data_IF_397595784177
#
_entry.id   IF_397595784177
#
_cell.length_a   1.000
_cell.length_b   1.000
_cell.length_c   1.000
_cell.angle_alpha   90.00
_cell.angle_beta   90.00
_cell.angle_gamma   90.00
#
_symmetry.space_group_name_H-M   'P 1'
#
loop_
_entity.id
_entity.type
_entity.pdbx_description
1 polymer ?
#
# COMPACT_ATOMS: atom_id res chain seq x y z
N UNK A 1 16.84 -2.94 -1.06
CA UNK A 1 16.64 -3.12 -2.54
C UNK A 1 14.82 -3.64 -3.21
N UNK A 2 14.28 -4.46 -2.82
CA UNK A 2 12.89 -5.30 -2.59
C UNK A 2 12.06 -3.75 -1.87
N UNK A 3 12.31 -3.48 -1.24
CA UNK A 3 11.26 -2.88 -0.28
C UNK A 3 11.37 -1.19 -0.88
N UNK A 4 12.25 -0.78 -1.36
CA UNK A 4 12.62 0.93 -1.78
C UNK A 4 11.55 0.24 -3.62
N UNK A 5 12.09 -0.40 -4.07
CA UNK A 5 11.01 -0.78 -5.40
C UNK A 5 9.50 -1.03 -5.11
N UNK A 6 9.33 -1.61 -4.20
CA UNK A 6 7.91 -1.93 -3.91
C UNK A 6 7.00 -0.42 -3.94
N UNK A 7 7.97 0.30 -2.73
CA UNK A 7 7.61 1.98 -2.48
C UNK A 7 7.52 2.96 -4.01
N UNK A 8 8.65 2.85 -5.04
CA UNK A 8 8.64 3.90 -5.84
C UNK A 8 7.80 3.16 -6.99
N UNK A 9 7.37 1.59 -6.95
CA UNK A 9 6.52 1.47 -8.06
C UNK A 9 5.34 1.08 -8.09
N UNK A 10 5.26 0.94 -6.68
CA UNK A 10 3.43 0.53 -6.61
C UNK A 10 3.41 1.89 -5.54
N UNK A 11 3.48 2.25 -4.11
CA UNK A 11 3.29 2.93 -3.01
C UNK A 11 2.56 4.41 -4.13
N UNK A 12 3.74 5.10 -4.26
CA UNK A 12 3.73 6.35 -4.60
C UNK A 12 3.13 6.50 -6.24
N UNK A 13 3.09 5.79 -7.07
CA UNK A 13 2.52 6.05 -8.30
C UNK A 13 0.55 5.79 -8.21
N UNK A 14 0.48 5.01 -7.08
CA UNK A 14 -0.76 4.91 -6.52
C UNK A 14 -0.98 6.34 -5.67
N UNK A 15 -0.34 6.69 -5.13
CA UNK A 15 -0.32 8.03 -4.29
C UNK A 15 -0.27 9.22 -5.00
N UNK A 16 0.25 9.44 -6.21
CA UNK A 16 0.06 10.61 -7.00
C UNK A 16 -0.97 10.27 -8.21
N UNK A 17 -1.01 9.17 -8.40
CA UNK A 17 -3.00 8.68 -8.96
C UNK A 17 -4.19 9.26 -8.19
N UNK A 18 -4.57 8.84 -7.14
CA UNK A 18 -5.27 9.72 -5.67
C UNK A 18 -4.77 11.14 -5.78
N UNK A 19 -3.86 11.84 -5.68
CA UNK A 19 -3.66 13.23 -5.72
C UNK A 19 -4.06 13.92 -7.15
N UNK A 20 -3.86 13.34 -8.10
CA UNK A 20 -3.85 13.88 -9.91
C UNK A 20 -5.86 13.49 -9.64
N UNK A 21 -6.27 12.74 -9.32
CA UNK A 21 -8.08 13.03 -9.07
C UNK A 21 -8.70 13.85 -8.22
N UNK A 22 -7.78 13.93 -7.06
CA UNK A 22 -8.58 14.48 -5.85
C UNK A 22 -8.00 16.10 -6.23
N UNK A 23 -7.26 16.57 -6.70
CA UNK A 23 -6.31 17.78 -6.93
C UNK A 23 -5.78 18.28 -5.11
N UNK A 24 -5.23 17.24 -4.47
CA UNK A 24 -4.55 17.82 -3.52
C UNK A 24 -3.24 17.07 -3.39
N UNK A 25 -2.35 17.26 -2.19
CA UNK A 25 -0.93 17.02 -2.23
C UNK A 25 -0.96 15.69 -1.85
N UNK A 26 0.04 14.79 -1.86
CA UNK A 26 0.64 12.99 -1.27
C UNK A 26 -0.05 13.12 0.24
N UNK A 27 0.57 14.45 1.07
CA UNK A 27 0.16 14.17 2.00
C UNK A 27 -1.22 14.50 2.69
N UNK A 28 -2.11 15.22 1.64
CA UNK A 28 -3.10 15.83 2.39
C UNK A 28 -3.88 14.23 1.76
N UNK A 29 -4.05 13.92 0.83
CA UNK A 29 -5.11 12.33 0.50
C UNK A 29 -4.06 11.54 1.05
N UNK A 30 -3.49 11.32 1.48
CA UNK A 30 -3.15 10.49 2.67
C UNK A 30 -3.38 10.57 4.26
N UNK A 31 -3.26 11.89 4.69
CA UNK A 31 -4.19 12.32 5.83
C UNK A 31 -6.08 11.97 5.60
N UNK A 32 -6.49 11.93 4.36
CA UNK A 32 -7.67 11.99 4.44
C UNK A 32 -7.90 10.20 4.24
N UNK A 33 -7.12 9.40 3.59
CA UNK A 33 -7.52 7.87 3.37
C UNK A 33 -7.40 7.24 4.62
N UNK A 34 -6.12 7.98 5.61
CA UNK A 34 -6.07 7.89 6.97
C UNK A 34 -7.57 8.24 7.95
N UNK A 35 -7.82 9.04 7.79
CA UNK A 35 -9.29 9.27 8.50
C UNK A 35 -10.80 8.60 7.95
N UNK A 36 -10.80 8.35 6.62
CA UNK A 36 -11.64 7.57 6.10
C UNK A 36 -11.62 6.21 6.20
N UNK A 37 -10.52 5.40 6.89
CA UNK A 37 -9.82 4.11 7.24
C UNK A 37 -9.51 4.02 5.85
N UNK A 38 -9.80 4.54 4.40
CA UNK A 38 -9.64 3.82 3.37
C UNK A 38 -8.07 3.19 3.10
N UNK A 39 -8.29 2.24 3.27
CA UNK A 39 -7.13 0.92 2.85
C UNK A 39 -7.43 0.88 1.78
N UNK A 40 -5.85 0.43 1.10
CA UNK A 40 -5.64 -0.33 -0.75
C UNK A 40 -6.99 -1.19 -1.25
N UNK A 41 -7.08 -1.91 -0.30
CA UNK A 41 -8.27 -3.25 -0.46
C UNK A 41 -9.68 -2.79 -0.23
N UNK A 42 -9.91 -1.93 0.32
CA UNK A 42 -11.27 -0.75 0.63
C UNK A 42 -11.84 -0.26 -0.71
N UNK A 43 -10.72 0.89 -0.96
CA UNK A 43 -10.62 1.50 -2.25
C UNK A 43 -10.63 0.33 -3.70
N UNK A 44 -9.44 -0.49 -3.73
CA UNK A 44 -9.72 -1.14 -4.89
C UNK A 44 -10.97 -2.17 -5.12
N UNK A 45 -12.38 -2.70 -3.80
CA UNK A 45 -13.62 -2.86 -3.71
C UNK A 45 -14.37 -2.43 -4.42
N UNK A 46 -14.45 -0.90 -4.60
CA UNK A 46 -15.07 0.39 -5.13
C UNK A 46 -14.89 0.55 -6.62
N UNK A 47 -13.63 -0.45 -7.24
CA UNK A 47 -12.98 0.07 -8.46
C UNK A 47 -12.22 -1.00 -9.03
N UNK A 48 -13.01 -2.01 -9.26
CA UNK A 48 -12.82 -3.70 -9.50
C UNK A 48 -11.81 -3.28 -11.04
N UNK A 49 -12.81 -2.57 -11.94
CA UNK A 49 -12.45 -2.31 -13.17
C UNK A 49 -10.99 -1.44 -13.52
N UNK A 50 -10.53 -0.42 -12.65
CA UNK A 50 -9.29 -0.19 -12.56
C UNK A 50 -8.23 -0.90 -12.22
N UNK A 51 -9.06 -1.60 -11.18
CA UNK A 51 -7.66 -2.88 -10.37
C UNK A 51 -7.75 -3.69 -11.56
N UNK A 52 -8.32 -4.22 -11.92
CA UNK A 52 -7.73 -5.50 -13.15
C UNK A 52 -7.62 -5.11 -14.46
N UNK A 53 -7.57 -3.48 -14.68
CA UNK A 53 -6.33 -3.10 -15.77
C UNK A 53 -4.87 -2.95 -14.91
N UNK A 54 -4.70 -2.26 -13.33
CA UNK A 54 -3.65 -2.21 -13.43
C UNK A 54 -2.75 -3.52 -13.39
N UNK A 55 -3.27 -4.64 -12.95
CA UNK A 55 -3.21 -6.26 -12.38
C UNK A 55 -2.53 -6.87 -13.98
N UNK A 56 -3.29 -6.28 -15.47
CA UNK A 56 -2.74 -6.14 -16.48
C UNK A 56 -1.55 -5.98 -17.09
N UNK A 57 -1.16 -4.93 -16.44
CA UNK A 57 -0.11 -4.35 -17.22
C UNK A 57 1.24 -4.71 -16.61
N UNK A 58 2.31 -5.21 -17.91
CA UNK A 58 3.41 -5.89 -17.84
C UNK A 58 4.06 -5.58 -16.62
N UNK A 59 4.42 -4.56 -16.17
CA UNK A 59 5.32 -3.40 -15.10
C UNK A 59 4.72 -4.38 -14.13
N UNK A 60 3.27 -4.22 -13.66
CA UNK A 60 2.93 -4.91 -12.35
C UNK A 60 3.14 -6.25 -12.62
N UNK A 61 2.75 -7.08 -13.38
CA UNK A 61 3.22 -8.40 -13.71
C UNK A 61 4.49 -9.15 -13.05
N UNK A 62 5.60 -8.35 -13.51
CA UNK A 62 6.82 -8.49 -13.26
C UNK A 62 6.65 -8.03 -11.46
N UNK A 63 6.44 -7.20 -11.20
CA UNK A 63 6.57 -6.94 -9.61
C UNK A 63 5.22 -7.90 -8.75
N UNK A 64 4.86 -8.01 -9.12
CA UNK A 64 3.59 -9.58 -8.45
C UNK A 64 4.80 -11.00 -8.88
N UNK A 65 5.56 -10.96 -9.99
CA UNK A 65 6.21 -12.28 -9.63
C UNK A 65 7.47 -12.19 -8.55
N UNK A 66 8.14 -10.78 -8.23
CA UNK A 66 8.71 -10.50 -7.58
C UNK A 66 8.43 -10.46 -6.36
N UNK A 67 7.27 -10.36 -5.63
CA UNK A 67 6.60 -10.29 -4.59
C UNK A 67 5.50 -11.15 -4.35
N UNK A 68 6.12 -12.66 -4.86
CA UNK A 68 5.18 -13.35 -4.67
C UNK A 68 5.42 -14.36 -3.34
N UNK A 69 6.85 -14.19 -3.07
CA UNK A 69 6.77 -15.03 -1.68
C UNK A 69 5.65 -14.21 -0.28
N UNK A 70 5.95 -12.97 -0.69
CA UNK A 70 4.64 -11.68 0.39
C UNK A 70 3.43 -12.83 0.33
N UNK A 71 2.95 -13.36 -0.77
CA UNK A 71 1.39 -13.98 -0.73
C UNK A 71 1.51 -15.11 0.56
N UNK A 72 2.04 -15.88 0.62
CA UNK A 72 2.61 -16.78 2.13
C UNK A 72 3.09 -15.98 3.85
N UNK A 73 3.18 -15.19 3.58
CA UNK A 73 3.51 -14.38 4.65
C UNK A 73 1.85 -14.12 5.57
N UNK A 74 2.41 -14.47 6.84
CA UNK A 74 1.39 -14.09 7.84
C UNK A 74 1.33 -12.25 8.48
N UNK A 75 -0.25 -11.95 8.55
CA UNK A 75 -0.61 -10.67 9.15
C UNK A 75 0.80 -10.25 9.97
N UNK A 76 0.53 -11.27 11.14
CA UNK A 76 2.06 -10.98 11.98
C UNK A 76 3.27 -10.63 11.45
N UNK A 77 3.58 -10.99 10.21
CA UNK A 77 4.99 -11.17 9.76
C UNK A 77 5.20 -10.03 8.95
N UNK A 78 4.03 -9.49 8.51
CA UNK A 78 3.57 -8.08 7.89
C UNK A 78 3.76 -6.95 8.52
N UNK A 79 2.92 -6.47 9.98
CA UNK A 79 2.94 -6.03 11.11
C UNK A 79 4.59 -5.61 11.51
N UNK A 80 5.32 -6.82 12.13
CA UNK A 80 6.87 -7.03 11.78
C UNK A 80 7.70 -6.28 10.80
N UNK A 81 6.70 -6.23 9.75
CA UNK A 81 8.09 -6.01 8.28
C UNK A 81 7.45 -4.43 8.24
N UNK A 82 6.10 -3.93 8.90
CA UNK A 82 5.36 -2.47 7.87
C UNK A 82 6.81 -1.52 9.18
N UNK A 83 7.27 -1.53 9.88
CA UNK A 83 8.26 -0.99 10.65
C UNK A 83 9.52 -1.12 10.02
N UNK A 84 9.81 -1.41 9.13
CA UNK A 84 11.41 -1.47 7.87
C UNK A 84 10.56 -0.93 7.43
N UNK A 85 9.17 -1.26 6.76
CA UNK A 85 8.91 -0.56 5.48
C UNK A 85 8.95 0.91 5.65
N UNK A 86 8.45 1.29 6.79
CA UNK A 86 8.04 2.74 7.02
C UNK A 86 9.41 3.24 7.38
N UNK A 87 10.90 2.32 8.18
CA UNK A 87 12.02 3.25 7.92
C UNK A 87 12.32 3.25 6.49
N UNK A 88 12.18 2.57 6.00
CA UNK A 88 12.72 2.81 4.29
C UNK A 88 11.81 3.92 3.99
N UNK A 89 10.77 4.05 3.86
CA UNK A 89 10.03 5.43 3.67
C UNK A 89 10.12 6.49 4.08
N UNK A 90 10.69 6.56 5.55
CA UNK A 90 11.42 8.05 6.12
C UNK A 90 12.51 8.52 5.26
N UNK A 91 13.55 7.25 4.49
CA UNK A 91 14.44 7.81 4.03
C UNK A 91 14.23 8.35 2.62
N UNK A 92 13.14 7.36 1.96
CA UNK A 92 12.83 7.84 0.39
C UNK A 92 11.54 8.61 0.18
N UNK A 93 10.78 9.14 1.04
CA UNK A 93 9.48 9.70 0.77
C UNK A 93 9.47 9.92 2.35
N UNK A 94 10.25 11.30 2.83
CA UNK A 94 9.93 12.07 4.08
C UNK A 94 8.39 12.45 4.43
N UNK A 95 7.93 13.19 3.19
CA UNK A 95 6.66 13.66 3.82
C UNK A 95 5.60 12.65 4.16
N UNK A 96 5.76 11.61 3.17
CA UNK A 96 4.75 10.73 3.06
C UNK A 96 4.99 9.95 4.83
N UNK A 97 5.45 9.53 4.95
CA UNK A 97 6.29 8.91 6.43
C UNK A 97 5.72 10.16 7.45
N UNK A 98 6.05 10.95 7.21
CA UNK A 98 5.39 12.03 8.71
C UNK A 98 3.98 12.40 8.29
N UNK A 99 3.48 12.20 7.52
CA UNK A 99 1.85 12.03 7.31
C UNK A 99 1.12 10.54 7.25
N UNK A 100 1.80 9.57 7.59
CA UNK A 100 1.38 8.83 8.99
C UNK A 100 1.62 8.53 9.72
N UNK A 101 2.52 8.63 10.28
CA UNK A 101 2.77 9.30 11.83
C UNK A 101 2.22 10.16 12.78
N UNK A 102 2.28 11.43 11.91
CA UNK A 102 1.44 12.62 12.32
C UNK A 102 -0.02 12.71 12.47
N UNK A 103 -1.19 11.87 11.58
CA UNK A 103 -2.06 11.26 11.82
C UNK A 103 -2.56 10.15 12.70
N UNK A 104 -3.34 10.31 13.73
CA UNK A 104 -4.07 9.38 14.75
C UNK A 104 -4.67 8.38 13.91
N UNK A 105 -4.19 7.08 14.18
CA UNK A 105 -4.40 5.54 13.46
C UNK A 105 -3.64 5.57 12.06
N UNK A 106 -2.40 6.16 11.63
CA UNK A 106 -1.86 6.20 10.65
C UNK A 106 -0.80 5.07 10.68
N UNK A 107 -0.07 4.22 11.74
CA UNK A 107 0.47 3.44 11.68
C UNK A 107 -0.53 2.17 11.36
N UNK A 108 -1.47 1.89 12.12
CA UNK A 108 -2.34 0.76 11.81
C UNK A 108 -3.11 1.30 10.41
N UNK A 109 -3.65 2.19 10.05
CA UNK A 109 -3.36 2.33 8.62
C UNK A 109 -2.70 1.59 7.46
N UNK A 110 -1.36 2.63 7.48
CA UNK A 110 -0.20 1.57 6.91
C UNK A 110 -0.21 0.25 7.06
N UNK A 111 0.00 -0.18 7.83
CA UNK A 111 -0.30 -1.85 8.02
C UNK A 111 -1.76 -2.56 7.26
N UNK A 112 -2.57 -2.28 7.84
CA UNK A 112 -3.49 -2.27 6.69
C UNK A 112 -3.83 -2.54 5.81
N UNK A 113 -3.11 -1.84 5.22
CA UNK A 113 -3.04 -1.23 3.34
C UNK A 113 -2.08 -2.39 3.26
N UNK A 114 -0.97 -2.56 3.25
CA UNK A 114 0.22 -3.58 2.90
C UNK A 114 -0.68 -5.04 3.29
N UNK A 115 -1.30 -5.36 4.35
CA UNK A 115 -2.29 -6.80 4.51
C UNK A 115 -2.85 -6.80 3.36
N UNK A 116 -3.74 -5.59 3.38
CA UNK A 116 -4.94 -5.44 1.65
C UNK A 116 -4.10 -5.24 0.33
N UNK A 117 -3.34 -4.95 0.05
CA UNK A 117 -2.47 -5.03 -0.58
C UNK A 117 -2.20 -6.49 -1.01
N UNK A 118 -1.32 -7.36 -0.17
CA UNK A 118 -1.02 -8.32 -0.13
C UNK A 118 -2.21 -9.04 -0.40
N UNK A 119 -3.53 -9.17 -0.07
CA UNK A 119 -4.43 -9.89 -0.36
C UNK A 119 -4.63 -9.81 -1.83
N UNK A 120 -5.00 -8.34 -2.16
CA UNK A 120 -5.28 -7.81 -3.93
C UNK A 120 -4.49 -8.24 -4.70
N UNK A 121 -3.40 -8.45 -4.55
CA UNK A 121 -2.21 -9.02 -5.39
C UNK A 121 -2.17 -10.82 -5.63
N UNK A 122 -2.38 -11.17 -4.73
CA UNK A 122 -2.04 -12.84 -4.34
C UNK A 122 -3.24 -13.51 -3.64
N UNK A 123 -4.27 -12.65 -3.92
CA UNK A 123 -5.81 -13.54 -4.11
C UNK A 123 -6.08 -14.41 -2.49
N UNK A 124 -5.32 -14.03 -1.36
CA UNK A 124 -5.56 -14.82 -0.19
C UNK A 124 -6.03 -14.39 1.12
N UNK A 125 -7.40 -14.32 0.97
CA UNK A 125 -8.01 -14.00 2.24
C UNK A 125 -7.03 -14.90 3.21
N UNK A 126 -6.56 -14.66 4.11
CA UNK A 126 -6.02 -15.38 5.53
C UNK A 126 -7.54 -15.61 6.01
N UNK A 127 -7.66 -16.85 5.83
CA UNK A 127 -8.38 -17.77 6.87
C UNK A 127 -8.32 -17.97 7.57
N UNK A 128 -8.01 -17.06 9.13
CA UNK A 128 -7.47 -17.44 10.16
C UNK A 128 -8.43 -18.70 10.62
N UNK A 129 -7.60 -19.71 10.77
CA UNK A 129 -7.90 -21.29 11.73
C UNK A 129 -7.71 -20.58 13.24
#
# INVERSE_FOLDING_TARGET
MQAKIFLERIFAPYMDGICSAWGVTPEEALRILIKEEATFDKIAKHNPQALKELLNQTEIKVIVGIASPLGNMSDEWIKKKSDILFEVMMDIRPELARGIADTPGGTEWFYQSLVGLRDILFGKPQLNI
#
